data_IF_446008080964
#
_entry.id   IF_446008080964
#
_cell.length_a   1.000
_cell.length_b   1.000
_cell.length_c   1.000
_cell.angle_alpha   90.00
_cell.angle_beta   90.00
_cell.angle_gamma   90.00
#
_symmetry.space_group_name_H-M   'P 1'
#
loop_
_entity.id
_entity.type
_entity.pdbx_description
1 polymer ?
#
# COMPACT_ATOMS: atom_id res chain seq x y z
N UNK A 1 5.60 -56.90 -37.04
CA UNK A 1 5.88 -55.41 -36.61
C UNK A 1 4.76 -54.68 -36.18
N UNK A 2 4.64 -53.77 -35.13
CA UNK A 2 3.25 -52.96 -35.09
C UNK A 2 3.48 -52.18 -35.03
N UNK A 3 2.70 -51.01 -35.29
CA UNK A 3 2.89 -49.77 -35.94
C UNK A 3 3.37 -48.72 -35.00
N UNK A 4 4.37 -47.84 -35.30
CA UNK A 4 4.74 -46.81 -34.66
C UNK A 4 4.00 -45.69 -34.00
N UNK A 5 3.19 -45.53 -32.35
CA UNK A 5 2.32 -44.60 -32.17
C UNK A 5 3.50 -43.26 -32.40
N UNK A 6 2.47 -42.82 -33.49
CA UNK A 6 2.40 -40.73 -33.37
C UNK A 6 2.56 -40.09 -32.82
N UNK A 7 3.34 -39.51 -31.67
CA UNK A 7 3.48 -38.64 -30.50
C UNK A 7 3.15 -37.57 -31.42
N UNK A 8 1.79 -36.98 -30.90
CA UNK A 8 0.90 -35.68 -30.96
C UNK A 8 1.86 -34.57 -30.52
N UNK A 9 2.43 -33.79 -30.86
CA UNK A 9 3.53 -32.95 -30.21
C UNK A 9 2.74 -31.61 -29.06
N UNK A 10 2.48 -31.84 -28.06
CA UNK A 10 2.04 -31.02 -27.00
C UNK A 10 2.64 -29.81 -27.35
N UNK A 11 1.48 -28.58 -27.40
CA UNK A 11 1.99 -27.49 -27.60
C UNK A 11 2.40 -27.10 -25.67
N UNK A 12 3.39 -26.90 -25.56
CA UNK A 12 3.27 -26.18 -24.33
C UNK A 12 3.03 -24.56 -24.74
N UNK A 13 1.61 -24.56 -23.87
CA UNK A 13 1.31 -23.38 -23.64
C UNK A 13 2.20 -22.37 -22.52
N UNK A 14 3.45 -21.79 -23.06
CA UNK A 14 4.08 -21.15 -22.21
C UNK A 14 3.30 -19.79 -21.63
N UNK A 15 2.30 -19.97 -20.82
CA UNK A 15 1.84 -19.24 -19.65
C UNK A 15 2.89 -18.36 -19.54
N UNK A 16 2.80 -16.94 -20.07
CA UNK A 16 4.03 -15.73 -20.03
C UNK A 16 3.17 -14.83 -18.14
N UNK A 17 4.21 -15.80 -17.45
CA UNK A 17 4.04 -15.13 -16.05
C UNK A 17 4.58 -13.58 -15.97
N UNK A 18 3.28 -12.97 -15.88
CA UNK A 18 3.58 -11.34 -15.97
C UNK A 18 4.51 -11.19 -14.43
N UNK A 19 5.41 -10.12 -14.44
CA UNK A 19 6.30 -10.15 -13.68
C UNK A 19 5.73 -8.71 -13.08
N UNK A 20 5.36 -8.15 -11.68
CA UNK A 20 5.29 -7.44 -11.34
C UNK A 20 6.43 -6.73 -9.57
N UNK A 21 7.03 -5.48 -9.92
CA UNK A 21 7.71 -5.30 -8.99
C UNK A 21 7.12 -4.10 -8.41
N UNK A 22 6.95 -4.23 -6.85
CA UNK A 22 5.59 -3.38 -5.85
C UNK A 22 7.08 -2.36 -4.91
N UNK A 23 7.06 -1.32 -5.07
CA UNK A 23 7.83 -0.59 -4.34
C UNK A 23 6.83 0.19 -3.26
N UNK A 24 6.98 -0.20 -1.50
CA UNK A 24 6.07 0.27 -0.89
C UNK A 24 6.66 1.24 0.15
N UNK A 25 6.15 2.70 0.13
CA UNK A 25 7.24 3.44 0.78
C UNK A 25 5.87 4.24 1.85
N UNK A 26 6.73 4.74 2.61
CA UNK A 26 5.88 4.43 3.93
C UNK A 26 6.45 5.07 5.18
N UNK A 27 5.79 4.98 6.50
CA UNK A 27 6.27 5.17 7.58
C UNK A 27 6.94 3.64 8.40
N UNK A 28 6.81 3.55 9.79
CA UNK A 28 7.10 2.47 10.54
C UNK A 28 5.94 1.52 10.62
N UNK A 29 4.84 1.50 10.43
CA UNK A 29 3.94 0.81 10.20
C UNK A 29 3.69 0.06 9.16
N UNK A 30 4.04 0.51 8.18
CA UNK A 30 4.29 0.11 6.47
C UNK A 30 5.40 -0.97 6.59
N UNK A 31 6.16 -1.00 7.84
CA UNK A 31 7.58 -2.12 7.93
C UNK A 31 7.22 -2.86 9.46
N UNK A 32 5.64 -2.68 9.70
CA UNK A 32 5.29 -3.48 10.73
C UNK A 32 5.78 -3.40 12.09
N UNK A 33 5.75 -2.03 11.94
CA UNK A 33 6.20 -1.69 13.54
C UNK A 33 4.59 -2.05 14.69
N UNK A 34 5.17 -2.48 15.72
CA UNK A 34 4.64 -2.96 16.54
C UNK A 34 3.20 -4.53 16.38
N UNK A 35 3.73 -5.20 15.58
CA UNK A 35 3.59 -6.60 15.42
C UNK A 35 5.06 -7.33 16.01
N UNK A 36 4.42 -8.31 16.77
CA UNK A 36 5.60 -9.01 17.51
C UNK A 36 6.00 -9.81 16.22
N UNK A 37 5.77 -10.64 15.18
CA UNK A 37 6.35 -11.34 14.64
C UNK A 37 6.84 -10.17 13.15
N UNK A 38 6.87 -9.25 13.16
CA UNK A 38 7.29 -8.32 11.92
C UNK A 38 6.66 -8.69 10.73
N UNK A 39 5.53 -9.47 10.87
CA UNK A 39 4.92 -9.40 9.16
C UNK A 39 4.17 -8.18 8.68
N UNK A 40 3.70 -7.28 9.10
CA UNK A 40 2.66 -6.04 9.59
C UNK A 40 1.75 -6.03 8.46
N UNK A 41 1.15 -5.25 8.26
CA UNK A 41 -0.11 -5.53 7.68
C UNK A 41 0.74 -5.81 5.96
N UNK A 42 1.29 -5.27 5.58
CA UNK A 42 2.33 -5.02 4.44
C UNK A 42 2.15 -6.97 3.95
N UNK A 43 3.04 -7.55 4.94
CA UNK A 43 2.99 -8.94 4.68
C UNK A 43 2.11 -9.70 4.65
N UNK A 44 0.74 -9.05 5.39
CA UNK A 44 -0.65 -10.27 5.47
C UNK A 44 -1.17 -10.29 4.25
N UNK A 45 -1.01 -8.83 3.63
CA UNK A 45 -1.36 -8.59 2.19
C UNK A 45 -0.97 -9.31 1.30
N UNK A 46 0.85 -9.63 1.00
CA UNK A 46 1.24 -10.53 0.42
C UNK A 46 1.05 -11.86 0.34
N UNK A 47 0.90 -12.29 1.46
CA UNK A 47 0.80 -13.99 1.95
C UNK A 47 -0.89 -14.61 1.87
N UNK A 48 -1.66 -13.33 1.44
CA UNK A 48 -2.77 -13.64 1.33
C UNK A 48 -3.54 -13.13 -0.03
N UNK A 49 -2.70 -12.61 -0.84
CA UNK A 49 -2.77 -12.11 -2.73
C UNK A 49 -2.78 -13.88 -3.14
N UNK A 50 -3.74 -14.05 -3.83
CA UNK A 50 -4.13 -14.65 -5.13
C UNK A 50 -3.90 -14.18 -6.30
N UNK A 51 -2.62 -14.58 -6.89
CA UNK A 51 -2.71 -14.07 -8.16
C UNK A 51 -1.90 -15.23 -9.06
N UNK A 52 -2.81 -16.25 -9.40
CA UNK A 52 -2.15 -16.89 -10.37
C UNK A 52 -1.68 -16.57 -11.66
N UNK A 53 -0.52 -17.10 -12.13
CA UNK A 53 -0.04 -15.96 -13.59
C UNK A 53 0.86 -14.89 -13.16
N UNK A 54 0.97 -14.38 -11.82
CA UNK A 54 2.04 -13.34 -11.82
C UNK A 54 3.05 -13.91 -10.88
N UNK A 55 4.03 -13.19 -11.00
CA UNK A 55 4.98 -13.72 -9.93
C UNK A 55 5.12 -11.97 -9.55
N UNK A 56 5.35 -11.70 -7.96
CA UNK A 56 5.33 -10.38 -7.42
C UNK A 56 6.69 -10.41 -6.46
N UNK A 57 7.56 -9.48 -7.29
CA UNK A 57 8.59 -8.64 -6.33
C UNK A 57 8.41 -7.76 -5.37
N UNK A 58 8.64 -7.52 -4.14
CA UNK A 58 8.17 -6.21 -3.11
C UNK A 58 9.02 -5.76 -2.56
N UNK A 59 9.49 -4.59 -2.10
CA UNK A 59 10.40 -4.10 -1.61
C UNK A 59 10.09 -2.96 -0.93
N UNK A 60 9.96 -2.83 0.63
CA UNK A 60 10.01 -2.04 1.92
C UNK A 60 10.42 -1.19 1.78
N UNK A 61 10.35 0.15 1.96
CA UNK A 61 10.87 1.37 2.20
C UNK A 61 10.50 2.79 2.99
N UNK A 62 10.36 1.87 4.28
CA UNK A 62 9.89 2.44 5.24
C UNK A 62 10.88 3.48 6.23
N UNK A 63 10.49 4.40 6.16
CA UNK A 63 10.94 5.78 7.26
C UNK A 63 10.28 5.83 8.18
N UNK A 64 11.12 5.53 10.03
CA UNK A 64 10.07 6.11 10.62
C UNK A 64 9.66 7.82 10.56
N UNK A 65 7.78 8.01 10.75
CA UNK A 65 7.92 9.08 11.52
C UNK A 65 7.56 9.91 10.02
N UNK A 66 7.37 9.70 9.22
CA UNK A 66 7.87 10.18 8.02
C UNK A 66 6.70 11.35 7.27
N UNK A 67 6.91 11.73 7.00
CA UNK A 67 6.16 13.42 6.48
C UNK A 67 6.13 12.97 4.72
N UNK A 68 4.86 13.86 4.38
CA UNK A 68 4.76 13.52 2.75
C UNK A 68 6.09 14.18 2.01
N UNK A 69 6.58 15.62 2.88
CA UNK A 69 7.25 16.40 2.28
C UNK A 69 8.67 15.14 1.82
N UNK A 70 9.48 14.78 3.31
CA UNK A 70 10.24 13.52 3.25
C UNK A 70 10.31 12.41 1.96
N UNK A 71 9.21 12.09 2.19
CA UNK A 71 8.47 11.33 1.52
C UNK A 71 8.47 11.36 0.17
N UNK A 72 8.22 12.78 -0.42
CA UNK A 72 8.42 12.87 -1.92
C UNK A 72 9.65 13.31 -2.25
N UNK A 73 10.74 13.72 -1.29
CA UNK A 73 11.89 13.87 -1.90
C UNK A 73 12.72 12.66 -2.17
N UNK A 74 12.30 11.54 -1.47
CA UNK A 74 12.96 10.39 -1.88
C UNK A 74 13.07 8.92 -2.43
N UNK A 75 11.15 9.04 -2.66
CA UNK A 75 10.86 7.69 -2.89
C UNK A 75 11.13 7.31 -4.58
N UNK A 76 11.20 8.21 -5.52
CA UNK A 76 11.76 8.08 -6.61
C UNK A 76 13.24 7.89 -6.55
N UNK A 77 14.37 8.39 -5.99
CA UNK A 77 15.71 8.23 -5.86
C UNK A 77 15.75 6.90 -5.16
N UNK A 78 14.85 6.17 -4.61
CA UNK A 78 14.93 4.87 -3.87
C UNK A 78 13.91 3.43 -4.82
N UNK A 79 12.78 3.99 -4.53
CA UNK A 79 11.95 2.96 -5.59
C UNK A 79 12.51 2.87 -7.23
N UNK A 80 13.27 3.50 -7.57
CA UNK A 80 13.64 3.49 -9.34
C UNK A 80 14.56 2.51 -9.58
N UNK A 81 15.62 2.15 -8.38
CA UNK A 81 16.76 1.05 -8.24
C UNK A 81 16.10 -0.31 -8.25
N UNK A 82 14.68 -0.94 -8.29
CA UNK A 82 14.27 -1.88 -7.51
C UNK A 82 12.98 -2.00 -9.19
N UNK A 83 12.96 -0.68 -9.72
CA UNK A 83 11.95 -0.83 -11.00
C UNK A 83 12.39 -2.20 -12.08
N UNK A 84 11.99 -2.70 -12.96
CA UNK A 84 11.95 -3.38 -13.96
C UNK A 84 12.03 -2.15 -15.16
N UNK A 85 12.69 -2.18 -16.11
CA UNK A 85 12.87 -1.77 -17.10
C UNK A 85 11.78 -2.43 -18.46
N UNK A 86 11.52 -3.54 -18.05
CA UNK A 86 10.58 -4.83 -18.80
C UNK A 86 9.63 -5.46 -18.40
N UNK A 87 9.61 -4.73 -16.93
CA UNK A 87 8.21 -5.18 -16.09
C UNK A 87 7.72 -4.19 -15.95
N UNK A 88 5.91 -4.86 -15.48
CA UNK A 88 5.65 -3.82 -14.85
C UNK A 88 5.71 -3.38 -13.60
N UNK A 89 5.79 -2.06 -13.26
CA UNK A 89 6.01 -1.51 -11.84
C UNK A 89 4.46 -0.62 -11.36
N UNK A 90 5.00 -0.90 -9.90
CA UNK A 90 3.36 -0.39 -8.93
C UNK A 90 4.29 0.00 -7.68
N UNK A 91 3.37 0.68 -7.13
CA UNK A 91 4.10 1.84 -6.22
C UNK A 91 2.77 1.72 -5.02
N UNK A 92 3.65 1.23 -3.68
CA UNK A 92 2.25 1.34 -2.67
C UNK A 92 3.15 3.33 -1.92
N UNK A 93 2.08 3.96 -1.54
CA UNK A 93 2.43 4.91 -0.84
C UNK A 93 1.28 5.09 0.75
N UNK A 94 2.02 4.33 1.75
CA UNK A 94 1.33 4.00 3.20
C UNK A 94 1.34 5.59 3.90
N UNK A 95 0.52 6.68 3.91
CA UNK A 95 0.89 8.20 4.71
C UNK A 95 0.72 7.99 6.44
N UNK A 96 1.12 8.61 6.79
CA UNK A 96 1.10 8.96 8.16
C UNK A 96 0.34 9.90 9.10
N UNK A 97 0.45 9.72 10.03
CA UNK A 97 -0.20 11.17 10.82
C UNK A 97 1.03 12.03 10.90
N UNK A 98 2.38 11.91 10.26
CA UNK A 98 3.15 12.83 10.93
C UNK A 98 3.11 14.20 10.35
N UNK A 99 2.47 14.34 9.47
CA UNK A 99 2.40 15.69 8.78
C UNK A 99 1.44 16.63 10.10
N UNK A 100 0.63 16.15 10.57
CA UNK A 100 0.08 16.93 11.72
C UNK A 100 0.80 17.46 13.03
N UNK A 101 1.99 16.89 13.03
CA UNK A 101 3.28 17.52 13.69
C UNK A 101 4.04 18.88 13.12
N UNK A 102 3.48 18.87 11.73
CA UNK A 102 4.01 20.34 10.95
C UNK A 102 2.91 21.72 11.46
N UNK A 103 3.26 22.79 11.59
CA UNK A 103 2.36 23.90 11.53
C UNK A 103 1.33 24.09 11.06
N UNK A 104 0.62 24.64 11.23
CA UNK A 104 -0.92 25.12 10.62
C UNK A 104 -1.02 25.24 9.07
N UNK A 105 -0.34 25.75 8.55
CA UNK A 105 -0.28 25.70 6.96
C UNK A 105 0.04 24.23 6.40
N UNK A 106 0.45 23.38 7.42
CA UNK A 106 0.87 22.29 6.45
C UNK A 106 -0.01 20.87 5.30
N UNK A 107 -1.44 21.31 6.00
CA UNK A 107 -2.22 20.75 5.33
C UNK A 107 -2.42 20.49 3.72
N UNK A 108 -2.25 22.27 3.32
CA UNK A 108 -1.92 22.51 1.85
C UNK A 108 -0.79 22.12 1.08
N UNK A 109 0.07 22.28 2.23
CA UNK A 109 1.44 21.45 1.52
C UNK A 109 1.40 20.23 1.57
N UNK A 110 1.08 19.10 2.62
CA UNK A 110 0.86 17.97 2.30
C UNK A 110 -0.24 17.16 1.38
N UNK A 111 -0.56 18.29 0.92
CA UNK A 111 -1.81 17.77 -0.37
C UNK A 111 -0.49 17.91 -1.59
N UNK A 112 -0.21 19.00 -1.44
CA UNK A 112 0.79 19.48 -2.87
C UNK A 112 1.83 18.46 -3.15
N UNK A 113 2.70 18.24 -1.78
CA UNK A 113 3.34 17.22 -1.77
C UNK A 113 3.02 15.59 -2.50
N UNK A 114 1.46 14.67 -2.05
CA UNK A 114 1.34 13.97 -2.42
C UNK A 114 1.03 13.65 -3.77
N UNK A 115 -0.13 14.92 -4.22
CA UNK A 115 -0.14 15.42 -5.60
C UNK A 115 1.42 14.88 -6.48
N UNK A 116 2.36 15.70 -6.31
CA UNK A 116 3.55 15.38 -6.91
C UNK A 116 4.02 14.30 -7.04
N UNK A 117 3.77 13.32 -5.91
CA UNK A 117 4.62 12.22 -5.89
C UNK A 117 3.88 11.30 -6.95
N UNK A 118 2.26 11.47 -7.11
CA UNK A 118 1.38 11.14 -7.75
C UNK A 118 1.62 11.16 -9.41
N UNK A 119 1.50 12.44 -9.75
CA UNK A 119 1.63 13.22 -10.96
C UNK A 119 3.00 12.60 -11.24
N UNK A 120 4.20 12.76 -10.34
CA UNK A 120 5.77 12.18 -10.68
C UNK A 120 5.52 10.36 -11.09
N UNK A 121 4.75 10.12 -10.46
CA UNK A 121 4.72 8.38 -10.85
C UNK A 121 3.69 8.12 -11.96
N UNK A 122 2.64 8.39 -11.99
CA UNK A 122 1.99 8.91 -13.50
C UNK A 122 2.48 8.97 -14.72
N UNK A 123 3.42 10.05 -14.75
CA UNK A 123 4.23 10.71 -15.88
C UNK A 123 5.43 9.34 -16.39
N UNK A 124 5.53 8.34 -15.29
CA UNK A 124 6.24 6.96 -15.40
C UNK A 124 5.06 5.91 -15.76
N UNK A 125 4.42 6.20 -16.17
CA UNK A 125 3.31 4.99 -15.51
C UNK A 125 3.02 3.57 -15.10
N UNK A 126 3.35 4.23 -13.97
CA UNK A 126 3.33 3.53 -12.67
C UNK A 126 2.35 3.79 -11.57
N UNK A 127 1.06 2.92 -11.83
CA UNK A 127 -0.24 2.94 -11.13
C UNK A 127 0.55 2.83 -9.34
N UNK A 128 -0.95 3.72 -8.80
CA UNK A 128 -0.51 4.06 -7.14
C UNK A 128 -1.15 3.57 -6.65
N UNK A 129 -1.18 2.67 -5.73
CA UNK A 129 -1.99 2.44 -4.35
C UNK A 129 -1.96 3.10 -3.05
N UNK A 130 -2.50 4.41 -2.80
CA UNK A 130 -2.34 4.99 -1.07
C UNK A 130 -3.14 4.81 -0.08
N UNK A 131 -2.79 3.94 1.02
CA UNK A 131 -3.00 3.52 1.82
C UNK A 131 -3.31 4.75 2.56
N UNK A 132 -4.45 5.11 2.76
CA UNK A 132 -4.84 6.77 3.95
C UNK A 132 -4.05 6.48 5.82
N UNK A 133 -3.98 7.58 6.12
CA UNK A 133 -3.39 7.51 7.49
C UNK A 133 -4.41 6.11 8.24
N UNK A 134 -3.89 5.83 9.60
CA UNK A 134 -4.39 5.39 10.72
C UNK A 134 -4.85 5.99 11.59
N UNK A 135 -5.90 5.77 12.34
CA UNK A 135 -6.31 6.69 13.86
C UNK A 135 -5.28 6.67 15.06
N UNK A 136 -5.38 6.97 15.98
CA UNK A 136 -4.44 7.29 16.88
C UNK A 136 -5.61 7.26 18.17
N UNK A 137 -5.10 7.17 19.72
CA UNK A 137 -6.07 7.07 20.73
C UNK A 137 -6.18 8.54 21.04
N UNK A 138 -5.70 9.37 20.83
CA UNK A 138 -5.79 10.93 20.73
C UNK A 138 -7.25 11.42 19.74
N UNK A 139 -8.16 11.76 20.29
CA UNK A 139 -9.17 12.14 19.56
C UNK A 139 -8.82 13.52 18.89
N UNK A 140 -8.09 14.49 19.64
CA UNK A 140 -8.15 15.86 19.26
C UNK A 140 -7.05 15.92 17.94
N UNK A 141 -6.19 14.79 17.99
CA UNK A 141 -5.47 14.37 16.98
C UNK A 141 -6.14 13.72 15.76
N UNK A 142 -7.17 13.10 16.23
CA UNK A 142 -8.39 12.08 15.08
C UNK A 142 -8.93 13.23 13.98
N UNK A 143 -9.59 14.52 15.05
CA UNK A 143 -10.29 15.37 14.24
C UNK A 143 -9.10 15.94 13.11
N UNK A 144 -8.41 16.41 13.66
CA UNK A 144 -7.37 17.19 12.50
C UNK A 144 -6.99 16.26 11.28
N UNK A 145 -6.54 14.70 11.62
CA UNK A 145 -6.36 13.52 11.05
C UNK A 145 -7.25 13.06 9.81
N UNK A 146 -8.77 13.58 10.06
CA UNK A 146 -10.06 13.53 9.36
C UNK A 146 -10.10 14.37 8.46
N UNK A 147 -9.40 15.43 8.28
CA UNK A 147 -9.44 16.59 7.53
C UNK A 147 -8.12 15.96 6.47
N UNK A 148 -7.45 15.60 6.92
CA UNK A 148 -5.92 15.77 6.18
C UNK A 148 -6.70 14.20 5.47
N UNK A 149 -6.86 13.39 6.16
CA UNK A 149 -7.88 12.14 5.71
C UNK A 149 -8.39 12.32 3.88
N UNK A 150 -9.42 13.19 4.50
CA UNK A 150 -10.62 13.12 2.87
C UNK A 150 -9.57 14.16 2.17
N UNK A 151 -8.49 14.72 2.36
CA UNK A 151 -8.05 15.76 1.84
C UNK A 151 -7.10 14.89 0.59
N UNK A 152 -6.47 14.05 1.00
CA UNK A 152 -5.69 12.89 0.52
C UNK A 152 -6.37 11.99 -0.21
N UNK A 153 -7.60 11.49 0.29
CA UNK A 153 -8.40 11.01 -0.64
C UNK A 153 -8.84 11.94 -1.93
N UNK A 154 -9.09 13.19 -1.97
CA UNK A 154 -9.65 14.13 -2.92
C UNK A 154 -8.65 14.05 -4.33
N UNK A 155 -6.82 14.31 -3.63
CA UNK A 155 -6.04 14.31 -4.21
C UNK A 155 -5.19 12.98 -4.96
N UNK A 156 -5.83 11.42 -4.36
CA UNK A 156 -5.79 10.78 -5.37
C UNK A 156 -7.02 10.34 -6.23
N UNK A 157 -7.96 10.48 -6.08
CA UNK A 157 -9.26 10.68 -6.40
C UNK A 157 -9.30 10.93 -7.88
N UNK A 158 -9.13 12.73 -7.89
CA UNK A 158 -8.97 13.42 -9.26
C UNK A 158 -7.48 12.47 -9.98
N UNK A 159 -6.55 12.04 -10.00
CA UNK A 159 -6.00 11.61 -10.39
C UNK A 159 -6.39 10.08 -10.83
N UNK A 160 -7.01 9.31 -10.68
CA UNK A 160 -7.56 7.54 -10.59
C UNK A 160 -6.51 7.22 -10.25
N UNK A 161 -6.10 7.71 -8.81
CA UNK A 161 -5.54 6.57 -8.27
C UNK A 161 -6.18 5.92 -7.27
N UNK A 162 -6.10 4.38 -6.51
CA UNK A 162 -6.96 4.12 -5.66
C UNK A 162 -6.31 4.24 -4.60
N UNK A 163 -7.46 4.74 -3.80
CA UNK A 163 -7.32 5.26 -2.14
C UNK A 163 -7.76 4.21 -1.44
N UNK A 164 -7.43 3.79 -0.39
CA UNK A 164 -7.75 3.19 0.61
C UNK A 164 -8.02 3.59 2.39
N UNK A 165 -9.16 3.92 2.31
CA UNK A 165 -9.43 5.06 3.45
C UNK A 165 -8.98 3.96 4.88
N UNK A 166 -8.10 3.96 5.51
CA UNK A 166 -7.59 3.31 6.91
C UNK A 166 -8.56 3.86 8.02
N UNK A 167 -8.73 5.34 7.85
CA UNK A 167 -8.75 6.78 8.94
C UNK A 167 -10.29 5.96 9.42
N UNK A 168 -11.40 6.13 8.65
CA UNK A 168 -12.37 6.43 8.69
C UNK A 168 -13.13 4.99 9.38
N UNK A 169 -13.04 3.81 8.60
CA UNK A 169 -13.37 2.26 9.46
C UNK A 169 -12.90 2.19 10.38
N UNK A 170 -11.97 2.24 11.08
CA UNK A 170 -10.42 2.11 12.49
C UNK A 170 -11.16 2.91 13.36
N UNK A 171 -11.60 4.66 13.11
CA UNK A 171 -11.28 5.57 14.57
C UNK A 171 -12.37 4.90 15.92
N UNK A 172 -13.57 4.50 15.59
CA UNK A 172 -14.39 3.90 15.93
C UNK A 172 -14.28 2.15 15.99
N UNK A 173 -13.65 1.67 15.81
CA UNK A 173 -13.29 0.00 15.90
C UNK A 173 -13.22 -0.47 16.88
N UNK A 174 -13.57 -0.89 18.13
CA UNK A 174 -12.97 -1.46 19.18
C UNK A 174 -12.22 -2.03 19.07
N UNK A 175 -11.73 -3.25 18.61
CA UNK A 175 -10.16 -3.79 18.68
C UNK A 175 -9.78 -2.99 17.71
N UNK A 176 -9.20 -2.12 17.27
CA UNK A 176 -8.54 -1.61 17.06
C UNK A 176 -7.77 -0.75 17.79
N UNK A 177 -9.02 -0.09 18.66
CA UNK A 177 -8.48 1.25 19.55
C UNK A 177 -7.93 -0.27 20.85
N UNK A 178 -8.65 -1.24 21.51
CA UNK A 178 -8.02 -1.78 21.88
C UNK A 178 -6.62 -2.87 21.72
N UNK A 179 -6.22 -2.95 20.34
CA UNK A 179 -4.89 -3.30 20.10
C UNK A 179 -3.61 -2.08 20.22
N UNK A 180 -4.54 -0.63 19.60
CA UNK A 180 -3.24 0.11 20.21
C UNK A 180 -2.79 0.58 21.29
N UNK A 181 -4.13 0.30 22.26
CA UNK A 181 -4.13 0.54 23.90
C UNK A 181 -2.95 -0.36 24.65
N UNK A 182 -2.95 -1.60 24.05
CA UNK A 182 -2.34 -2.89 24.47
C UNK A 182 -0.72 -2.36 23.92
N UNK A 183 -0.42 -1.58 22.88
CA UNK A 183 0.68 -1.71 21.96
C UNK A 183 1.18 -0.66 22.61
N UNK A 184 0.87 0.71 23.27
CA UNK A 184 0.87 1.90 23.56
C UNK A 184 1.37 2.71 22.49
N UNK A 185 0.24 2.86 21.68
CA UNK A 185 -0.13 3.58 20.64
C UNK A 185 0.11 2.56 19.01
N UNK A 186 0.77 1.77 19.18
CA UNK A 186 1.42 0.98 17.85
C UNK A 186 0.37 -0.27 17.84
N UNK A 187 -0.18 -0.33 16.41
CA UNK A 187 -1.39 -1.67 16.35
C UNK A 187 -0.18 -3.02 16.41
N UNK A 188 -0.33 -3.59 16.96
CA UNK A 188 -0.15 -5.31 17.08
C UNK A 188 -0.65 -6.13 15.69
N UNK A 189 -0.82 -7.26 16.30
CA UNK A 189 -1.59 -8.05 15.07
C UNK A 189 -2.65 -8.09 14.81
N UNK A 190 -3.39 -7.72 15.65
CA UNK A 190 -4.91 -7.47 14.90
C UNK A 190 -5.24 -6.49 14.35
N UNK A 191 -4.54 -5.56 14.89
CA UNK A 191 -4.32 -3.81 14.28
C UNK A 191 -3.89 -4.07 12.99
N UNK A 192 -2.81 -4.69 12.35
CA UNK A 192 -2.06 -4.94 11.20
C UNK A 192 -3.10 -5.82 10.46
N UNK A 193 -3.93 -6.89 11.19
CA UNK A 193 -4.65 -7.27 10.83
C UNK A 193 -6.09 -6.74 9.93
N UNK A 194 -6.00 -6.01 10.75
CA UNK A 194 -7.24 -5.07 10.31
C UNK A 194 -7.05 -4.10 8.99
N UNK A 195 -5.79 -3.57 8.82
CA UNK A 195 -5.39 -2.66 7.94
C UNK A 195 -5.13 -3.93 6.60
N UNK A 196 -4.91 -5.08 6.61
CA UNK A 196 -4.88 -5.64 5.57
C UNK A 196 -5.84 -6.12 5.17
N UNK A 197 -6.70 -6.11 5.91
CA UNK A 197 -8.05 -6.81 5.19
C UNK A 197 -8.84 -5.30 4.31
N UNK A 198 -9.13 -4.20 4.54
CA UNK A 198 -8.86 -3.37 4.20
C UNK A 198 -8.43 -2.84 2.77
N UNK A 199 -7.27 -3.17 2.82
CA UNK A 199 -6.38 -3.26 1.60
C UNK A 199 -7.14 -3.98 0.85
N UNK A 200 -7.02 -5.20 0.83
CA UNK A 200 -7.33 -6.58 0.24
C UNK A 200 -9.04 -6.17 -0.15
N UNK A 201 -9.90 -5.91 0.32
CA UNK A 201 -11.25 -5.52 -0.26
C UNK A 201 -11.34 -4.25 -0.05
N UNK A 202 -10.21 -3.02 -0.91
CA UNK A 202 -10.65 -1.92 -1.47
C UNK A 202 -9.97 -1.70 -2.40
N UNK A 203 -9.45 -2.12 -3.59
CA UNK A 203 -9.32 -2.03 -4.88
C UNK A 203 -7.40 -2.42 -4.50
N UNK A 204 -7.41 -3.88 -4.29
CA UNK A 204 -5.93 -4.25 -4.03
C UNK A 204 -5.94 -5.15 -5.55
N UNK A 205 -6.73 -6.06 -5.41
CA UNK A 205 -7.28 -6.46 -6.39
C UNK A 205 -7.23 -5.77 -8.27
N UNK A 206 -7.91 -5.41 -8.61
CA UNK A 206 -8.11 -3.86 -9.34
C UNK A 206 -7.09 -3.38 -9.41
N UNK A 207 -6.48 -2.85 -8.36
CA UNK A 207 -4.97 -2.12 -8.88
C UNK A 207 -3.83 -2.64 -9.38
N UNK A 208 -3.75 -4.22 -8.90
CA UNK A 208 -2.87 -5.21 -9.58
C UNK A 208 -3.15 -5.87 -10.77
N UNK A 209 -4.46 -5.19 -11.27
CA UNK A 209 -4.98 -5.72 -12.18
C UNK A 209 -5.52 -7.05 -12.57
N UNK A 210 -6.09 -7.69 -11.56
CA UNK A 210 -5.93 -9.24 -11.88
C UNK A 210 -7.41 -9.51 -10.85
N UNK A 211 -8.31 -10.94 -11.23
CA UNK A 211 -9.54 -10.94 -10.29
C UNK A 211 -9.51 -11.41 -8.77
N UNK A 212 -10.00 -10.80 -8.18
CA UNK A 212 -10.61 -11.18 -7.32
C UNK A 212 -10.71 -12.71 -7.17
N UNK A 213 -10.22 -13.15 -5.65
CA UNK A 213 -10.72 -14.62 -5.33
C UNK A 213 -11.79 -15.10 -5.96
N UNK A 214 -12.58 -15.59 -5.91
CA UNK A 214 -13.92 -16.01 -5.56
C UNK A 214 -13.79 -16.78 -3.99
N UNK A 215 -14.70 -16.10 -3.08
CA UNK A 215 -15.50 -16.91 -2.10
C UNK A 215 -15.16 -18.26 -2.24
#
# INVERSE_FOLDING_TARGET
MPPRARRLPTKGFTVQNRQIRIAAVGDHILAGAGDPRAVGWWGRVLARTSAPGVALENYVLAVPHETTEELGARWWGEASRRFSESGENRLVVALSDADLDLDASSSARSRLNLANVLDTASQRGIPVLVLGPTPSLDESRNQRLAELNAAYLDVADRRGQVYVDAFTPLRDHEQWRADLAAGGGLPGQAGHGLIAWLVLHRGWYQWLGVPEPTA
#
